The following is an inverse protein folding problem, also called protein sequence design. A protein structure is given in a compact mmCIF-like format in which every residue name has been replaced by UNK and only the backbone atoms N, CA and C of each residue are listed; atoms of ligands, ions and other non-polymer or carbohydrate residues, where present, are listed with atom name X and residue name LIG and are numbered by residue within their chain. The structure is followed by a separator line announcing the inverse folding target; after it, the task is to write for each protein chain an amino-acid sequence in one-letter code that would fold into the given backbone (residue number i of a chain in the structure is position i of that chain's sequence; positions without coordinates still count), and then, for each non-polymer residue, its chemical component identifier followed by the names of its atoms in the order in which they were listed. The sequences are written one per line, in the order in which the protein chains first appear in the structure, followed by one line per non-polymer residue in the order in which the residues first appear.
data_IF_408094449084
#
_entry.id   IF_408094449084
#
_cell.length_a   1.000
_cell.length_b   1.000
_cell.length_c   1.000
_cell.angle_alpha   90.00
_cell.angle_beta   90.00
_cell.angle_gamma   90.00
#
_symmetry.space_group_name_H-M   'P 1'
#
loop_
_entity.id
_entity.type
_entity.pdbx_description
1 polymer ?
#
# COMPACT_ATOMS: atom_id res chain seq x y z
N UNK A 1 38.30 -4.97 -38.46
CA UNK A 1 37.58 -5.13 -36.72
C UNK A 1 37.10 -3.83 -36.31
N UNK A 2 36.71 -3.09 -37.01
CA UNK A 2 36.41 -1.57 -36.57
C UNK A 2 34.93 -1.94 -35.78
N UNK A 3 34.05 -2.79 -35.57
CA UNK A 3 32.78 -2.73 -34.63
C UNK A 3 33.19 -3.05 -33.07
N UNK A 4 34.31 -3.59 -33.02
CA UNK A 4 34.37 -4.03 -31.13
C UNK A 4 35.02 -2.52 -30.75
N UNK A 5 35.97 -1.94 -31.41
CA UNK A 5 36.29 -0.77 -31.11
C UNK A 5 35.53 0.63 -30.92
N UNK A 6 34.23 0.38 -31.69
CA UNK A 6 33.23 1.44 -31.56
C UNK A 6 32.17 1.09 -30.64
N UNK A 7 32.10 -0.44 -30.11
CA UNK A 7 31.48 -0.53 -29.46
C UNK A 7 32.21 -0.56 -27.80
N UNK A 8 33.52 -0.56 -27.31
CA UNK A 8 34.37 -0.42 -26.58
C UNK A 8 34.04 1.34 -25.99
N UNK A 9 34.20 1.92 -27.25
CA UNK A 9 33.96 3.40 -27.22
C UNK A 9 32.96 3.75 -26.99
N UNK A 10 31.82 3.11 -26.99
CA UNK A 10 30.44 3.44 -26.70
C UNK A 10 30.27 3.04 -25.16
N UNK A 11 30.78 1.95 -25.13
CA UNK A 11 30.40 1.42 -23.51
C UNK A 11 31.26 2.67 -22.65
N UNK A 12 32.55 3.24 -22.64
CA UNK A 12 32.83 4.21 -21.95
C UNK A 12 32.37 5.27 -21.76
N UNK A 13 31.82 5.99 -22.92
CA UNK A 13 30.80 7.03 -23.03
C UNK A 13 29.56 6.78 -21.86
N UNK A 14 28.77 5.99 -22.44
CA UNK A 14 27.59 5.04 -21.51
C UNK A 14 28.17 5.28 -19.86
N UNK A 15 29.17 5.27 -19.48
CA UNK A 15 29.78 5.20 -17.86
C UNK A 15 30.36 6.50 -17.64
N UNK A 16 30.69 7.06 -18.46
CA UNK A 16 31.30 8.37 -18.19
C UNK A 16 29.93 9.31 -18.00
N UNK A 17 29.20 9.32 -18.86
CA UNK A 17 27.76 9.80 -18.47
C UNK A 17 27.41 9.50 -17.16
N UNK A 18 27.17 8.38 -17.29
CA UNK A 18 26.26 8.01 -15.87
C UNK A 18 27.41 8.00 -14.44
N UNK A 19 28.38 8.37 -14.81
CA UNK A 19 29.58 8.77 -13.79
C UNK A 19 28.92 10.59 -13.51
N UNK A 20 29.11 11.51 -14.46
CA UNK A 20 28.48 12.95 -14.46
C UNK A 20 27.32 12.77 -13.89
N UNK A 21 26.59 12.32 -14.01
CA UNK A 21 24.79 12.34 -13.76
C UNK A 21 25.15 11.88 -12.18
N UNK A 22 25.75 10.78 -11.61
CA UNK A 22 26.15 10.32 -10.37
C UNK A 22 26.85 11.56 -9.64
N UNK A 23 27.38 12.17 -10.04
CA UNK A 23 28.08 12.96 -9.53
C UNK A 23 27.83 15.10 -9.20
N UNK A 24 26.32 15.31 -10.11
CA UNK A 24 25.67 16.02 -10.08
C UNK A 24 24.35 15.87 -9.35
N UNK A 25 23.69 14.69 -9.61
CA UNK A 25 22.94 14.60 -8.15
C UNK A 25 23.23 14.19 -6.98
N UNK A 26 24.87 13.85 -6.65
CA UNK A 26 25.71 13.96 -5.32
C UNK A 26 25.45 15.58 -5.29
N UNK A 27 25.81 16.49 -5.88
CA UNK A 27 26.22 17.51 -5.88
C UNK A 27 24.65 19.03 -5.56
N UNK A 28 23.73 18.29 -5.71
CA UNK A 28 22.03 18.45 -5.23
C UNK A 28 21.13 17.66 -3.96
N UNK A 29 21.92 19.30 -3.15
CA UNK A 29 21.73 19.13 -1.88
C UNK A 29 19.99 19.57 -1.96
N UNK A 30 19.46 18.12 -1.86
CA UNK A 30 18.02 18.14 -1.90
C UNK A 30 17.46 18.25 -0.56
N UNK A 31 17.55 19.60 0.18
CA UNK A 31 16.78 19.81 1.31
C UNK A 31 15.61 19.49 1.69
N UNK A 32 15.40 18.57 1.93
CA UNK A 32 14.19 17.39 2.29
C UNK A 32 13.71 18.29 3.74
N UNK A 33 12.40 18.83 4.20
CA UNK A 33 11.76 19.64 5.32
C UNK A 33 12.29 18.25 6.13
N UNK A 34 12.31 18.45 7.28
CA UNK A 34 12.23 17.54 8.45
C UNK A 34 11.04 16.79 8.83
N UNK A 35 9.91 17.40 8.53
CA UNK A 35 9.04 17.11 9.01
C UNK A 35 8.30 16.31 8.17
N UNK A 36 8.62 16.05 6.43
CA UNK A 36 8.54 15.17 5.55
C UNK A 36 9.10 13.75 5.51
N UNK A 37 10.62 14.48 5.65
CA UNK A 37 11.00 12.90 5.82
C UNK A 37 10.63 11.99 6.73
N UNK A 38 10.33 12.83 7.98
CA UNK A 38 9.75 12.03 9.33
C UNK A 38 8.60 11.27 8.87
N UNK A 39 7.64 12.01 7.80
CA UNK A 39 6.29 11.41 7.48
C UNK A 39 6.61 10.34 6.41
N UNK A 40 7.37 10.45 5.42
CA UNK A 40 7.99 9.27 4.64
C UNK A 40 8.14 8.24 5.60
N UNK A 41 8.87 8.14 6.29
CA UNK A 41 10.07 7.42 7.37
C UNK A 41 8.63 6.32 7.78
N UNK A 42 7.70 7.35 8.52
CA UNK A 42 6.33 6.54 9.61
C UNK A 42 5.76 5.97 8.83
N UNK A 43 5.18 6.25 7.20
CA UNK A 43 4.55 5.61 6.48
C UNK A 43 5.45 4.58 6.05
N UNK A 44 6.61 4.67 5.42
CA UNK A 44 7.62 2.97 5.46
C UNK A 44 7.14 2.04 6.99
N UNK A 45 7.28 2.85 7.80
CA UNK A 45 7.13 1.87 9.06
C UNK A 45 6.15 1.06 9.28
N UNK A 46 5.20 1.81 8.88
CA UNK A 46 3.73 1.53 9.08
C UNK A 46 3.48 0.01 7.77
N UNK A 47 3.62 0.33 6.56
CA UNK A 47 3.47 -0.63 5.78
C UNK A 47 4.57 -2.14 5.92
N UNK A 48 5.84 -2.02 6.61
CA UNK A 48 6.69 -3.07 7.48
C UNK A 48 6.32 -3.85 8.24
N UNK A 49 5.69 -3.07 8.99
CA UNK A 49 4.62 -3.56 9.68
C UNK A 49 3.69 -4.76 9.57
N UNK A 50 2.90 -3.65 8.79
CA UNK A 50 1.52 -4.86 8.26
C UNK A 50 2.00 -5.65 7.23
N UNK A 51 2.79 -5.72 6.43
CA UNK A 51 3.66 -6.77 5.93
C UNK A 51 3.96 -7.73 6.64
N UNK A 52 4.80 -7.97 7.59
CA UNK A 52 5.27 -8.13 8.87
C UNK A 52 4.71 -9.56 9.44
N UNK A 53 3.18 -8.44 9.88
CA UNK A 53 2.24 -9.08 10.47
C UNK A 53 1.24 -9.89 9.61
N UNK A 54 0.60 -9.19 8.96
CA UNK A 54 -0.51 -9.60 8.21
C UNK A 54 0.28 -9.99 6.68
N UNK A 55 1.33 -9.66 5.96
CA UNK A 55 1.45 -9.96 4.57
C UNK A 55 0.77 -8.73 4.12
N UNK A 56 1.83 -8.31 2.81
CA UNK A 56 1.31 -7.59 2.05
C UNK A 56 1.34 -8.02 0.41
N UNK A 57 0.55 -8.51 -0.13
CA UNK A 57 0.14 -9.43 -1.28
C UNK A 57 -0.08 -8.55 -2.11
N UNK A 58 0.79 -9.11 -3.35
CA UNK A 58 0.73 -8.74 -4.27
C UNK A 58 -0.50 -9.04 -5.08
N UNK A 59 -1.39 -8.22 -6.45
CA UNK A 59 -2.32 -8.81 -6.93
C UNK A 59 -2.71 -10.13 -7.39
N UNK A 60 -1.60 -10.59 -7.79
CA UNK A 60 -1.59 -12.17 -8.35
C UNK A 60 -1.70 -13.25 -7.13
N UNK A 61 -1.28 -12.59 -6.12
CA UNK A 61 -1.07 -13.52 -4.64
C UNK A 61 -2.41 -13.37 -4.14
N UNK A 62 -3.29 -11.83 -3.75
CA UNK A 62 -4.68 -11.66 -3.28
C UNK A 62 -5.29 -12.33 -4.52
N UNK A 63 -4.73 -12.99 -5.77
CA UNK A 63 -6.27 -13.53 -6.10
C UNK A 63 -5.80 -14.83 -6.24
N UNK A 64 -4.75 -15.53 -5.72
CA UNK A 64 -4.59 -16.73 -5.40
C UNK A 64 -5.32 -17.43 -4.21
N UNK A 65 -5.00 -16.23 -3.47
CA UNK A 65 -5.65 -16.37 -1.97
C UNK A 65 -7.25 -16.18 -2.37
N UNK A 66 -8.04 -15.67 -2.90
CA UNK A 66 -9.05 -15.32 -3.53
C UNK A 66 -9.72 -17.17 -3.75
N UNK A 67 -8.77 -17.96 -4.05
CA UNK A 67 -9.07 -19.14 -4.68
C UNK A 67 -8.93 -19.07 -6.40
N UNK A 68 -8.14 -18.06 -7.19
CA UNK A 68 -8.34 -18.41 -8.95
C UNK A 68 -7.48 -19.00 -8.85
N UNK A 69 -8.16 -19.62 -9.66
CA UNK A 69 -7.54 -21.03 -10.84
C UNK A 69 -6.91 -20.67 -12.07
N UNK A 70 -7.10 -19.48 -12.38
CA UNK A 70 -6.38 -18.57 -13.70
C UNK A 70 -5.15 -18.47 -14.02
N UNK A 71 -4.96 -18.93 -14.97
CA UNK A 71 -3.14 -18.44 -15.10
C UNK A 71 -3.10 -16.80 -14.94
N UNK A 72 -3.90 -15.76 -14.51
CA UNK A 72 -3.90 -14.60 -14.91
C UNK A 72 -4.46 -14.16 -13.40
N UNK A 73 -4.29 -14.77 -12.39
CA UNK A 73 -4.83 -14.63 -10.86
C UNK A 73 -5.02 -13.41 -10.24
N UNK A 74 -3.99 -12.56 -10.42
CA UNK A 74 -4.17 -10.60 -10.63
C UNK A 74 -5.57 -10.25 -10.84
N UNK A 75 -6.65 -10.90 -12.15
CA UNK A 75 -7.27 -10.20 -12.88
C UNK A 75 -8.94 -10.49 -11.61
N UNK A 76 -8.53 -10.96 -10.61
CA UNK A 76 -9.64 -11.46 -9.60
C UNK A 76 -9.53 -10.67 -8.37
N UNK A 77 -8.17 -10.40 -8.25
CA UNK A 77 -7.85 -9.21 -7.18
C UNK A 77 -8.23 -7.74 -7.79
N UNK A 78 -8.09 -7.48 -9.26
CA UNK A 78 -8.26 -6.10 -9.87
C UNK A 78 -9.85 -5.96 -10.11
N UNK A 79 -10.28 -6.90 -9.82
CA UNK A 79 -11.93 -7.06 -10.14
C UNK A 79 -12.81 -7.33 -8.71
N UNK A 80 -12.09 -7.10 -7.55
CA UNK A 80 -12.81 -7.06 -6.42
C UNK A 80 -12.15 -5.61 -6.30
N UNK A 81 -11.20 -5.46 -5.99
CA UNK A 81 -10.64 -3.97 -6.31
C UNK A 81 -11.46 -3.15 -6.45
N UNK A 82 -11.98 -2.86 -8.09
CA UNK A 82 -12.64 -1.91 -8.42
C UNK A 82 -14.41 -1.81 -8.19
N UNK A 83 -14.96 -3.57 -7.20
CA UNK A 83 -15.86 -4.05 -7.09
C UNK A 83 -15.87 -3.31 -5.56
N UNK A 84 -14.87 -2.30 -5.46
CA UNK A 84 -14.65 -2.21 -3.92
C UNK A 84 -14.74 -3.14 -2.61
N UNK A 85 -14.55 -4.31 -2.68
CA UNK A 85 -14.51 -5.15 -1.87
C UNK A 85 -13.22 -6.07 -1.59
N UNK A 86 -12.00 -4.85 -1.30
CA UNK A 86 -10.47 -4.85 -1.75
C UNK A 86 -9.92 -3.61 -1.43
N UNK A 87 -9.27 -3.52 -0.28
CA UNK A 87 -8.24 -1.73 -0.23
C UNK A 87 -6.94 -2.23 -1.01
N UNK A 88 -6.32 -1.75 -1.37
CA UNK A 88 -5.05 -1.42 -1.82
C UNK A 88 -4.22 -0.43 -1.73
N UNK A 89 -3.16 -0.45 -1.07
CA UNK A 89 -1.99 1.17 -1.31
C UNK A 89 -1.47 0.54 -2.30
N UNK A 90 -0.66 2.10 -3.03
CA UNK A 90 0.31 2.18 -4.04
C UNK A 90 1.43 1.94 -3.45
N UNK A 91 2.90 1.14 -3.81
CA UNK A 91 3.98 0.82 -3.39
C UNK A 91 4.96 1.19 -4.58
N UNK A 92 5.29 2.57 -4.13
CA UNK A 92 6.02 2.16 -6.31
C UNK A 92 5.05 2.90 -7.04
N UNK A 93 5.30 1.62 -8.30
CA UNK A 93 4.55 1.20 -9.48
C UNK A 93 3.46 0.44 -9.09
N UNK A 94 3.33 -0.22 -8.26
CA UNK A 94 2.16 -1.51 -8.28
C UNK A 94 1.32 -1.55 -6.74
N UNK A 95 0.31 -1.97 -7.45
CA UNK A 95 -1.32 -2.05 -5.80
C UNK A 95 -0.18 -3.22 -4.70
N UNK A 96 -0.50 -3.31 -3.19
CA UNK A 96 -0.14 -4.07 -2.67
C UNK A 96 -1.25 -4.51 -1.68
N UNK A 97 -1.71 -5.17 -1.49
CA UNK A 97 -3.15 -6.06 -1.11
C UNK A 97 -2.97 -5.91 0.71
N UNK A 98 -3.16 -5.14 1.65
CA UNK A 98 -2.98 -5.71 2.89
C UNK A 98 -3.24 -7.13 3.90
N UNK A 99 -2.85 -8.35 4.17
CA UNK A 99 -3.40 -9.04 4.55
C UNK A 99 -4.31 -9.59 5.18
N UNK A 100 -4.74 -8.61 6.15
CA UNK A 100 -6.46 -8.65 7.34
C UNK A 100 -7.30 -8.35 6.98
N UNK A 101 -7.11 -7.90 5.50
CA UNK A 101 -8.77 -7.79 4.85
C UNK A 101 -9.25 -9.25 4.65
N UNK A 102 -8.40 -10.20 4.31
CA UNK A 102 -8.73 -11.59 4.43
C UNK A 102 -8.87 -12.64 5.14
N UNK A 103 -10.58 -13.11 5.58
CA UNK A 103 -10.67 -14.42 5.92
C UNK A 103 -10.42 -15.54 6.35
N UNK A 104 -10.46 -16.34 7.26
CA UNK A 104 -9.88 -17.57 6.98
C UNK A 104 -10.07 -18.51 5.97
N UNK A 105 -10.82 -17.86 5.12
CA UNK A 105 -11.73 -18.57 3.97
C UNK A 105 -10.29 -18.22 2.49
N UNK A 106 -9.96 -17.40 2.72
CA UNK A 106 -9.14 -15.84 1.78
C UNK A 106 -10.14 -15.00 1.33
N UNK A 107 -11.00 -15.37 1.35
CA UNK A 107 -12.28 -14.05 1.13
C UNK A 107 -12.14 -12.90 1.71
N UNK A 108 -12.44 -11.86 1.04
CA UNK A 108 -12.15 -10.56 0.97
C UNK A 108 -13.48 -10.66 2.42
N UNK A 109 -12.86 -10.47 3.99
CA UNK A 109 -14.04 -9.53 4.58
C UNK A 109 -14.62 -8.48 4.35
N UNK A 110 -16.41 -9.09 4.99
CA UNK A 110 -17.12 -8.21 4.32
C UNK A 110 -17.44 -7.06 4.43
N UNK A 111 -17.00 -6.54 5.73
CA UNK A 111 -16.49 -5.25 6.53
C UNK A 111 -15.68 -4.10 5.36
N UNK A 112 -15.22 -4.81 4.72
CA UNK A 112 -13.89 -3.76 3.93
C UNK A 112 -14.92 -2.84 3.27
N UNK A 113 -15.74 -3.59 2.43
CA UNK A 113 -16.65 -2.79 1.24
C UNK A 113 -17.65 -1.89 1.94
N UNK A 114 -18.31 -2.07 3.68
CA UNK A 114 -18.43 -1.38 4.33
C UNK A 114 -17.68 -0.12 4.53
N UNK A 115 -16.40 -0.28 4.93
CA UNK A 115 -15.49 1.10 5.16
C UNK A 115 -14.79 1.83 4.29
N UNK A 116 -15.00 0.78 2.87
CA UNK A 116 -14.50 1.70 1.75
C UNK A 116 -15.70 2.39 1.50
N UNK A 117 -16.86 2.23 1.58
CA UNK A 117 -18.13 3.01 1.14
C UNK A 117 -17.59 4.30 2.45
N UNK A 118 -17.68 3.95 3.94
CA UNK A 118 -17.30 5.28 4.74
C UNK A 118 -16.25 6.33 3.93
N UNK A 119 -15.47 5.33 3.73
CA UNK A 119 -14.14 6.22 3.34
C UNK A 119 -14.66 7.28 2.21
N UNK A 120 -14.91 6.61 0.83
CA UNK A 120 -15.43 7.45 0.45
C UNK A 120 -16.23 8.74 0.22
N UNK A 121 -17.40 8.13 1.06
CA UNK A 121 -18.02 9.50 1.68
C UNK A 121 -17.79 10.40 1.96
N UNK A 122 -16.61 10.34 2.93
CA UNK A 122 -15.51 11.35 3.44
C UNK A 122 -14.58 11.67 2.84
N UNK A 123 -14.41 11.92 1.57
CA UNK A 123 -13.06 11.74 0.96
C UNK A 123 -11.84 11.39 1.30
N UNK A 124 -11.71 10.20 1.89
CA UNK A 124 -10.49 9.40 2.78
C UNK A 124 -10.03 8.43 1.60
N UNK A 125 -8.65 8.47 0.95
CA UNK A 125 -7.80 7.41 0.20
C UNK A 125 -8.08 6.09 1.22
N UNK A 126 -7.73 5.27 0.27
CA UNK A 126 -7.21 3.44 0.40
C UNK A 126 -6.13 3.68 1.64
N UNK A 127 -5.32 4.19 1.32
CA UNK A 127 -4.07 4.99 2.38
C UNK A 127 -4.17 4.94 3.82
N UNK A 128 -4.89 5.86 3.53
CA UNK A 128 -5.95 7.28 5.25
C UNK A 128 -6.75 6.00 6.10
N UNK A 129 -7.26 5.26 5.03
CA UNK A 129 -8.24 3.93 5.62
C UNK A 129 -7.25 3.09 6.14
N UNK A 130 -6.97 3.06 5.60
CA UNK A 130 -5.49 1.74 6.13
C UNK A 130 -4.83 2.17 7.12
N UNK A 131 -4.19 3.07 7.76
CA UNK A 131 -3.50 4.11 8.27
C UNK A 131 -4.16 4.36 9.74
N UNK A 132 -5.54 4.44 9.55
CA UNK A 132 -6.16 4.67 10.41
C UNK A 132 -6.70 3.25 11.20
N UNK A 133 -7.07 2.01 10.40
CA UNK A 133 -7.39 0.83 10.90
C UNK A 133 -6.21 0.05 11.40
N UNK A 134 -4.89 0.29 11.05
CA UNK A 134 -3.29 -0.05 11.88
C UNK A 134 -3.36 1.00 13.21
N UNK A 135 -3.70 2.23 13.46
CA UNK A 135 -3.76 2.75 14.61
C UNK A 135 -4.19 2.43 15.72
N UNK A 136 -3.43 2.78 16.93
CA UNK A 136 -4.16 2.43 18.05
C UNK A 136 -5.21 3.88 18.06
N UNK A 137 -6.16 3.53 18.86
CA UNK A 137 -7.41 4.85 18.95
C UNK A 137 -8.10 4.35 20.25
N UNK A 138 -8.30 5.72 20.88
CA UNK A 138 -9.07 5.51 22.23
C UNK A 138 -10.83 4.92 22.13
N UNK A 139 -11.23 4.86 20.39
CA UNK A 139 -12.65 4.16 20.63
C UNK A 139 -12.61 2.62 20.81
N UNK A 140 -11.23 2.31 20.69
CA UNK A 140 -11.30 0.82 20.88
C UNK A 140 -10.44 0.61 22.31
N UNK A 141 -10.03 1.85 23.11
CA UNK A 141 -9.24 1.31 24.82
C UNK A 141 -7.60 1.48 24.38
N UNK A 142 -6.93 1.93 23.29
CA UNK A 142 -5.65 1.50 22.80
C UNK A 142 -5.43 0.40 21.53
N UNK A 143 -6.89 -0.41 21.30
CA UNK A 143 -6.72 -1.29 20.41
C UNK A 143 -6.33 -0.59 19.13
N UNK A 144 -6.44 -1.46 17.90
CA UNK A 144 -6.38 -0.99 16.35
C UNK A 144 -7.42 -1.37 16.18
N UNK A 145 -8.75 -0.42 15.15
CA UNK A 145 -9.52 -0.68 14.43
C UNK A 145 -9.21 -2.77 13.77
N UNK A 146 -8.30 -2.69 13.09
CA UNK A 146 -7.67 -3.77 12.35
C UNK A 146 -7.78 -5.05 13.27
N UNK A 147 -7.38 -4.94 14.81
CA UNK A 147 -7.76 -6.01 15.59
C UNK A 147 -9.24 -6.98 15.39
N UNK A 148 -10.34 -6.09 15.61
CA UNK A 148 -11.69 -6.13 15.37
C UNK A 148 -12.72 -6.44 14.41
N UNK A 149 -11.88 -6.55 13.04
CA UNK A 149 -12.50 -6.56 12.24
C UNK A 149 -13.05 -7.77 11.94
N UNK A 150 -13.06 -9.17 12.48
CA UNK A 150 -13.39 -10.58 12.14
C UNK A 150 -14.73 -10.30 13.59
N UNK A 151 -14.04 -9.98 14.72
CA UNK A 151 -14.67 -9.68 15.86
C UNK A 151 -15.60 -9.03 16.42
N UNK A 152 -15.44 -7.93 15.86
CA UNK A 152 -16.55 -6.53 16.06
C UNK A 152 -17.08 -5.31 14.41
N UNK A 153 -16.99 -6.06 13.45
CA UNK A 153 -17.35 -5.64 12.10
C UNK A 153 -18.16 -3.97 12.61
N UNK A 154 -19.13 -4.02 13.00
CA UNK A 154 -20.38 -3.08 13.15
C UNK A 154 -19.75 -2.37 14.02
N UNK A 155 -19.37 -2.57 15.24
CA UNK A 155 -18.59 -0.86 15.80
C UNK A 155 -17.09 -0.81 15.40
N UNK A 156 -16.53 -1.37 14.10
CA UNK A 156 -15.37 -0.99 13.34
C UNK A 156 -16.25 -0.13 12.29
N UNK A 157 -17.50 -0.45 11.68
CA UNK A 157 -18.17 0.65 10.97
C UNK A 157 -18.86 2.05 11.42
N UNK A 158 -19.27 1.35 12.76
CA UNK A 158 -19.55 2.46 13.27
C UNK A 158 -18.94 3.70 14.36
N UNK A 159 -17.67 3.56 14.29
CA UNK A 159 -16.33 4.26 14.64
C UNK A 159 -16.04 4.82 13.59
N UNK A 160 -15.76 4.17 12.34
CA UNK A 160 -15.20 4.57 10.98
C UNK A 160 -16.12 5.92 10.64
N UNK A 161 -17.18 5.69 10.87
CA UNK A 161 -18.19 6.93 10.88
C UNK A 161 -17.91 8.24 11.40
N UNK A 162 -17.95 7.60 12.66
CA UNK A 162 -17.63 9.20 13.38
C UNK A 162 -15.91 9.25 13.48
N UNK A 163 -15.03 9.12 13.18
CA UNK A 163 -13.64 8.95 13.50
C UNK A 163 -13.76 9.98 11.98
N UNK A 164 -13.98 9.38 10.55
CA UNK A 164 -13.89 10.01 9.39
C UNK A 164 -14.73 11.35 9.01
N UNK A 165 -15.47 10.98 9.74
CA UNK A 165 -16.35 12.20 9.07
C UNK A 165 -15.99 13.95 9.76
N UNK A 166 -15.01 13.78 10.47
CA UNK A 166 -14.05 14.81 11.42
C UNK A 166 -13.00 15.51 9.77
N UNK A 167 -13.65 16.69 9.37
CA UNK A 167 -13.16 17.42 8.38
C UNK A 167 -11.80 18.29 8.89
N UNK A 168 -10.54 18.28 9.11
CA UNK A 168 -10.09 19.43 9.66
C UNK A 168 -9.86 20.58 9.14
#
# INVERSE_FOLDING_TARGET
MPVVDDLIAANSRIRESARAVGEALSAVEVYTEPAIARAVQAEHNLYARIGAEFGMLSAAEAGKQMGSRSSAPRNLAAAAHRAKTLVAVRRGSYLAYPGFQFGPDGQPLPVIARLRDVAEANDWSEAGLVQWLCAPTTYFDGDRPVDHLATDPDRVVAVANEALAVSW
#
